data_IF_084292730927
#
_entry.id   IF_084292730927
#
_cell.length_a   1.000
_cell.length_b   1.000
_cell.length_c   1.000
_cell.angle_alpha   90.00
_cell.angle_beta   90.00
_cell.angle_gamma   90.00
#
_symmetry.space_group_name_H-M   'P 1'
#
loop_
_entity.id
_entity.type
_entity.pdbx_description
1 polymer ?
#
# COMPACT_ATOMS: atom_id res chain seq x y z
N UNK A 1 -1.61 -51.05 -57.37
CA UNK A 1 -2.64 -51.96 -57.97
C UNK A 1 -3.65 -51.12 -58.44
N UNK A 2 -4.18 -50.92 -59.93
CA UNK A 2 -5.62 -50.29 -60.98
C UNK A 2 -6.08 -51.64 -60.50
N UNK A 3 -7.41 -50.84 -59.94
CA UNK A 3 -8.81 -51.79 -60.26
C UNK A 3 -9.48 -52.38 -61.73
N UNK A 4 -9.97 -53.89 -61.44
CA UNK A 4 -9.75 -54.18 -62.81
C UNK A 4 -10.73 -55.68 -62.16
N UNK A 5 -10.93 -56.40 -63.73
CA UNK A 5 -11.40 -57.81 -63.78
C UNK A 5 -10.88 -58.44 -64.52
N UNK A 6 -9.79 -59.50 -64.52
CA UNK A 6 -9.51 -60.57 -65.48
C UNK A 6 -9.81 -61.87 -65.25
N UNK A 7 -9.95 -62.89 -66.41
CA UNK A 7 -10.17 -64.05 -66.34
C UNK A 7 -9.49 -64.92 -66.02
N UNK A 8 -8.99 -65.62 -65.38
CA UNK A 8 -8.03 -66.79 -65.45
C UNK A 8 -8.16 -68.12 -66.28
N UNK A 9 -8.21 -68.15 -67.52
CA UNK A 9 -8.49 -69.79 -67.59
C UNK A 9 -7.41 -71.04 -67.72
N UNK A 10 -7.69 -71.69 -67.22
CA UNK A 10 -7.07 -73.26 -67.22
C UNK A 10 -7.48 -73.92 -68.14
N UNK A 11 -6.44 -74.45 -68.24
CA UNK A 11 -6.99 -75.73 -69.72
C UNK A 11 -6.55 -77.17 -69.28
N UNK A 12 -6.92 -78.03 -69.33
CA UNK A 12 -6.72 -79.15 -69.08
C UNK A 12 -7.42 -80.49 -69.94
N UNK A 13 -6.60 -81.16 -70.84
CA UNK A 13 -7.30 -81.51 -72.46
C UNK A 13 -8.37 -80.74 -72.65
N UNK A 14 -9.36 -81.33 -73.16
CA UNK A 14 -10.46 -80.61 -73.69
C UNK A 14 -11.11 -79.22 -73.17
N UNK A 15 -11.30 -79.65 -71.57
CA UNK A 15 -11.88 -78.72 -70.82
C UNK A 15 -11.30 -77.89 -70.60
N UNK A 16 -12.25 -76.45 -70.42
CA UNK A 16 -11.22 -74.85 -69.71
C UNK A 16 -12.61 -74.36 -68.76
N UNK A 17 -11.37 -74.44 -67.70
CA UNK A 17 -11.56 -73.83 -66.22
C UNK A 17 -12.08 -71.83 -66.46
N UNK A 18 -12.75 -71.34 -66.17
CA UNK A 18 -12.49 -69.90 -66.13
C UNK A 18 -12.82 -69.43 -64.57
N UNK A 19 -11.77 -68.91 -63.60
CA UNK A 19 -11.78 -68.15 -62.36
C UNK A 19 -11.84 -66.56 -62.82
N UNK A 20 -13.02 -66.07 -62.60
CA UNK A 20 -12.63 -64.65 -62.43
C UNK A 20 -12.22 -63.77 -61.59
N UNK A 21 -11.24 -62.73 -61.38
CA UNK A 21 -10.33 -61.93 -60.06
C UNK A 21 -11.04 -61.14 -60.14
N UNK A 22 -11.52 -60.45 -59.53
CA UNK A 22 -11.92 -59.01 -59.42
C UNK A 22 -11.34 -58.27 -58.39
N UNK A 23 -10.13 -57.00 -58.79
CA UNK A 23 -9.41 -56.68 -57.98
C UNK A 23 -9.95 -54.99 -57.56
N UNK A 24 -10.42 -55.00 -55.94
CA UNK A 24 -10.96 -53.77 -55.57
C UNK A 24 -10.06 -52.99 -55.10
N UNK A 25 -10.27 -51.45 -55.82
CA UNK A 25 -9.35 -50.38 -55.17
C UNK A 25 -9.21 -50.46 -53.70
N UNK A 26 -8.18 -50.50 -53.37
CA UNK A 26 -8.19 -50.19 -51.90
C UNK A 26 -8.70 -48.73 -51.51
N UNK A 27 -9.43 -48.92 -50.26
CA UNK A 27 -10.25 -47.64 -49.57
C UNK A 27 -9.00 -47.12 -49.10
N UNK A 28 -8.96 -45.73 -49.09
CA UNK A 28 -8.26 -44.90 -48.28
C UNK A 28 -8.92 -44.54 -47.25
N UNK A 29 -7.92 -44.73 -46.35
CA UNK A 29 -8.28 -45.04 -44.76
C UNK A 29 -8.90 -43.55 -44.33
N UNK A 30 -9.86 -43.52 -43.95
CA UNK A 30 -10.52 -42.67 -43.82
C UNK A 30 -10.19 -41.71 -42.60
N UNK A 31 -9.51 -40.03 -42.84
CA UNK A 31 -9.10 -39.35 -41.93
C UNK A 31 -9.12 -39.79 -40.85
N UNK A 32 -8.44 -40.38 -39.73
CA UNK A 32 -8.77 -40.30 -38.57
C UNK A 32 -9.28 -38.70 -37.88
N UNK A 33 -10.21 -38.44 -37.03
CA UNK A 33 -10.34 -36.92 -36.56
C UNK A 33 -9.57 -36.20 -35.84
N UNK A 34 -9.33 -35.39 -36.15
CA UNK A 34 -8.09 -34.64 -35.68
C UNK A 34 -8.38 -34.49 -34.28
N UNK A 35 -7.87 -34.46 -33.00
CA UNK A 35 -8.51 -34.43 -31.61
C UNK A 35 -9.12 -32.78 -31.77
N UNK A 36 -10.09 -32.64 -30.96
CA UNK A 36 -10.56 -30.91 -30.62
C UNK A 36 -9.38 -30.20 -29.56
N UNK A 37 -8.61 -29.58 -29.44
CA UNK A 37 -8.27 -28.98 -28.47
C UNK A 37 -8.78 -28.66 -27.03
N UNK A 38 -8.86 -29.26 -26.39
CA UNK A 38 -9.84 -29.04 -24.55
C UNK A 38 -9.86 -27.76 -24.38
N UNK A 39 -10.21 -26.72 -23.87
CA UNK A 39 -9.94 -25.68 -23.47
C UNK A 39 -9.18 -25.76 -22.12
N UNK A 40 -8.18 -24.85 -22.11
CA UNK A 40 -7.30 -24.47 -20.74
C UNK A 40 -7.48 -23.37 -21.02
N UNK A 41 -6.91 -22.98 -19.09
CA UNK A 41 -6.56 -21.99 -18.69
C UNK A 41 -5.18 -21.32 -18.97
N UNK A 42 -4.75 -19.88 -19.58
CA UNK A 42 -3.34 -19.23 -19.72
C UNK A 42 -2.51 -19.58 -18.70
N UNK A 43 -2.54 -19.80 -17.46
CA UNK A 43 -1.80 -19.64 -16.46
C UNK A 43 -2.98 -20.70 -14.97
N UNK A 44 -2.50 -21.31 -14.48
CA UNK A 44 -3.18 -21.84 -13.50
C UNK A 44 -2.05 -21.46 -12.16
N UNK A 45 -1.20 -20.22 -12.17
CA UNK A 45 -0.57 -19.84 -11.17
C UNK A 45 -0.27 -18.53 -11.61
N UNK A 46 -0.32 -17.32 -10.42
CA UNK A 46 -0.18 -15.91 -10.78
C UNK A 46 0.97 -15.88 -9.92
N UNK A 47 1.96 -15.40 -10.09
CA UNK A 47 2.85 -14.53 -8.74
C UNK A 47 2.58 -13.29 -9.67
N UNK A 48 2.52 -12.40 -8.33
CA UNK A 48 2.14 -10.49 -8.43
C UNK A 48 2.46 -9.89 -7.55
N UNK A 49 2.82 -8.77 -8.02
CA UNK A 49 3.10 -7.66 -6.81
C UNK A 49 1.79 -7.03 -6.71
N UNK A 50 1.78 -6.54 -5.20
CA UNK A 50 0.58 -5.64 -5.01
C UNK A 50 0.56 -4.37 -5.97
N UNK A 51 -0.50 -4.11 -6.52
CA UNK A 51 -0.92 -3.02 -7.42
C UNK A 51 -0.69 -3.86 -8.92
N UNK A 52 -0.10 -4.78 -9.28
CA UNK A 52 0.33 -5.42 -10.55
C UNK A 52 -1.31 -5.76 -10.99
N UNK A 53 -1.49 -5.96 -12.67
CA UNK A 53 -1.88 -6.04 -13.52
C UNK A 53 -1.86 -7.20 -14.22
N UNK A 54 -2.68 -8.44 -14.13
CA UNK A 54 -2.51 -9.62 -15.26
C UNK A 54 -3.47 -9.62 -15.85
N UNK A 55 -3.44 -10.31 -17.71
CA UNK A 55 -4.73 -10.89 -18.16
C UNK A 55 -4.61 -12.61 -18.25
N UNK A 56 -5.59 -13.33 -17.76
CA UNK A 56 -6.50 -14.36 -17.44
C UNK A 56 -6.98 -14.77 -18.99
N UNK A 57 -6.70 -15.85 -19.71
CA UNK A 57 -7.69 -16.09 -20.84
C UNK A 57 -7.87 -18.00 -20.91
N UNK A 58 -8.95 -18.29 -21.69
CA UNK A 58 -9.15 -19.37 -22.23
C UNK A 58 -9.14 -19.56 -23.09
N UNK A 59 -7.85 -20.76 -23.65
CA UNK A 59 -8.09 -21.21 -24.79
C UNK A 59 -8.47 -22.05 -24.98
N UNK A 60 -8.61 -22.49 -26.67
CA UNK A 60 -9.28 -22.92 -27.44
C UNK A 60 -11.28 -23.03 -26.91
N UNK A 61 -11.52 -21.83 -26.56
CA UNK A 61 -13.26 -22.19 -26.18
C UNK A 61 -13.44 -20.07 -26.76
N UNK A 62 -15.06 -20.13 -26.49
CA UNK A 62 -15.80 -19.38 -27.47
C UNK A 62 -16.76 -19.04 -26.88
N UNK A 63 -17.40 -19.88 -25.84
CA UNK A 63 -18.61 -19.23 -25.04
C UNK A 63 -18.26 -18.32 -23.94
N UNK A 64 -19.64 -17.70 -23.47
CA UNK A 64 -19.56 -16.77 -22.01
C UNK A 64 -19.02 -17.27 -20.72
N UNK A 65 -17.66 -16.56 -20.50
CA UNK A 65 -16.85 -17.25 -19.93
C UNK A 65 -17.27 -16.47 -17.98
N UNK A 66 -17.69 -16.99 -16.94
CA UNK A 66 -17.99 -15.92 -15.69
C UNK A 66 -16.48 -16.08 -14.53
N UNK A 67 -15.88 -15.10 -14.09
CA UNK A 67 -14.88 -15.16 -13.73
C UNK A 67 -15.11 -14.47 -12.06
N UNK A 68 -15.08 -15.07 -11.29
CA UNK A 68 -15.23 -14.76 -9.96
C UNK A 68 -13.11 -15.19 -8.92
N UNK A 69 -13.22 -14.48 -7.62
CA UNK A 69 -12.46 -14.59 -7.06
C UNK A 69 -12.99 -14.88 -5.92
N UNK A 70 -12.07 -15.62 -5.04
CA UNK A 70 -12.11 -16.56 -3.34
C UNK A 70 -12.43 -15.51 -2.83
N UNK A 71 -11.14 -14.56 -3.07
CA UNK A 71 -11.20 -13.38 -1.84
C UNK A 71 -10.58 -12.52 -2.76
N UNK A 72 -11.48 -11.22 -2.80
CA UNK A 72 -11.47 -10.00 -3.49
C UNK A 72 -10.41 -8.79 -2.84
N UNK A 73 -10.23 -9.19 -1.54
CA UNK A 73 -9.46 -8.26 -0.67
C UNK A 73 -7.88 -8.64 -1.48
N UNK A 74 -7.93 -9.99 -1.34
CA UNK A 74 -5.93 -10.17 -2.13
C UNK A 74 -6.40 -9.61 -3.32
N UNK A 75 -7.17 -10.42 -4.33
CA UNK A 75 -6.98 -9.98 -6.06
C UNK A 75 -8.42 -9.83 -5.61
N UNK A 76 -8.94 -8.73 -6.88
CA UNK A 76 -10.25 -8.82 -8.28
C UNK A 76 -9.62 -9.34 -9.36
N UNK A 77 -11.19 -9.44 -10.35
CA UNK A 77 -11.20 -10.44 -11.63
C UNK A 77 -12.39 -9.59 -12.35
N UNK A 78 -12.10 -9.44 -13.33
CA UNK A 78 -13.22 -8.52 -14.12
C UNK A 78 -13.95 -9.39 -15.25
N UNK A 79 -14.76 -9.18 -15.75
CA UNK A 79 -15.73 -10.12 -17.00
C UNK A 79 -14.86 -10.76 -17.53
N UNK A 80 -13.48 -9.86 -17.86
CA UNK A 80 -13.07 -10.19 -19.16
C UNK A 80 -11.78 -11.05 -18.76
N UNK A 81 -11.26 -11.27 -17.52
CA UNK A 81 -10.36 -12.26 -17.05
C UNK A 81 -9.04 -11.29 -16.41
N UNK A 82 -9.39 -9.87 -16.51
CA UNK A 82 -8.20 -9.35 -16.07
C UNK A 82 -7.94 -9.65 -14.62
N UNK A 83 -7.14 -10.06 -14.19
CA UNK A 83 -6.77 -9.97 -12.79
C UNK A 83 -6.33 -8.66 -12.11
N UNK A 84 -6.44 -8.11 -10.97
CA UNK A 84 -5.63 -7.11 -10.03
C UNK A 84 -5.36 -7.38 -8.42
N UNK A 85 -4.13 -7.27 -8.66
CA UNK A 85 -3.38 -7.76 -7.19
C UNK A 85 -4.15 -6.27 -6.31
N UNK A 86 -4.63 -6.56 -5.09
CA UNK A 86 -5.02 -5.75 -4.05
C UNK A 86 -3.86 -5.54 -3.07
N UNK A 87 -4.05 -6.62 -2.20
CA UNK A 87 -3.10 -6.68 -0.82
C UNK A 87 -2.23 -8.46 -0.89
N UNK A 88 -1.35 -8.08 -0.44
CA UNK A 88 -0.79 -9.68 -0.16
C UNK A 88 -1.95 -10.46 0.31
N UNK A 89 -1.22 -11.48 -0.30
CA UNK A 89 -2.15 -12.89 0.58
C UNK A 89 -2.10 -14.07 -0.56
N UNK A 90 -3.01 -14.78 -0.94
CA UNK A 90 -3.25 -16.02 -1.20
C UNK A 90 -4.60 -15.87 -1.95
N UNK A 91 -5.23 -15.94 -2.86
CA UNK A 91 -6.71 -16.14 -3.32
C UNK A 91 -6.74 -16.93 -4.38
N UNK A 92 -7.88 -17.49 -4.74
CA UNK A 92 -8.19 -18.42 -6.42
C UNK A 92 -8.99 -17.21 -7.12
N UNK A 93 -8.55 -16.97 -8.13
CA UNK A 93 -9.48 -16.94 -9.42
C UNK A 93 -10.09 -17.73 -10.30
N UNK A 94 -11.31 -17.94 -9.98
CA UNK A 94 -12.03 -19.17 -10.63
C UNK A 94 -12.88 -18.89 -12.31
N UNK A 95 -12.68 -19.54 -12.95
CA UNK A 95 -13.58 -19.21 -14.68
C UNK A 95 -14.09 -20.74 -14.64
N UNK A 96 -15.76 -20.06 -14.88
CA UNK A 96 -16.38 -21.41 -15.58
C UNK A 96 -17.53 -20.41 -16.66
N UNK A 97 -17.74 -21.55 -17.49
CA UNK A 97 -18.89 -21.54 -18.31
C UNK A 97 -20.32 -21.84 -17.96
N UNK A 98 -21.18 -22.04 -18.67
CA UNK A 98 -22.67 -22.10 -18.52
C UNK A 98 -23.00 -23.38 -18.72
N UNK A 99 -22.11 -24.06 -18.69
CA UNK A 99 -22.42 -25.80 -18.93
C UNK A 99 -21.74 -26.81 -17.78
N UNK A 100 -20.20 -27.11 -18.23
CA UNK A 100 -19.66 -28.21 -17.72
C UNK A 100 -18.10 -27.70 -17.65
N UNK A 101 -17.45 -26.75 -18.01
CA UNK A 101 -16.02 -26.33 -18.23
C UNK A 101 -15.66 -25.54 -16.80
N UNK A 102 -14.76 -25.56 -15.92
CA UNK A 102 -14.34 -24.61 -14.96
C UNK A 102 -12.68 -24.62 -15.12
N UNK A 103 -12.21 -23.53 -14.63
CA UNK A 103 -10.62 -23.59 -14.36
C UNK A 103 -10.00 -22.53 -13.45
N UNK A 104 -8.97 -22.81 -12.90
CA UNK A 104 -8.93 -21.85 -11.54
C UNK A 104 -7.17 -21.75 -11.29
N UNK A 105 -7.04 -20.41 -11.36
CA UNK A 105 -5.64 -19.86 -11.23
C UNK A 105 -5.25 -19.72 -9.79
N UNK A 106 -4.51 -20.29 -8.60
CA UNK A 106 -4.09 -19.80 -7.60
C UNK A 106 -3.24 -17.74 -8.16
N UNK A 107 -3.03 -17.08 -7.36
CA UNK A 107 -2.37 -15.81 -7.08
C UNK A 107 -2.29 -15.61 -5.84
N UNK A 108 -0.64 -15.23 -5.83
CA UNK A 108 0.05 -15.15 -4.94
C UNK A 108 0.22 -13.84 -4.93
N UNK A 109 -0.37 -12.88 -4.19
CA UNK A 109 0.28 -11.25 -4.04
C UNK A 109 1.25 -11.30 -3.26
N UNK A 110 2.71 -10.63 -3.65
CA UNK A 110 3.40 -10.30 -2.22
C UNK A 110 3.54 -8.46 -2.79
N UNK A 111 4.76 -8.66 -1.79
CA UNK A 111 4.78 -6.65 -1.88
C UNK A 111 6.18 -6.66 -1.99
N UNK A 112 6.79 -5.85 -3.01
CA UNK A 112 8.41 -5.41 -2.87
C UNK A 112 8.45 -4.44 -1.72
N UNK A 113 9.73 -4.88 -1.18
CA UNK A 113 9.60 -4.09 0.46
C UNK A 113 11.36 -3.45 -0.03
N UNK A 114 11.43 -2.06 0.11
CA UNK A 114 12.71 -1.66 -0.35
C UNK A 114 13.23 -1.30 0.88
N UNK A 115 14.51 -1.65 1.08
CA UNK A 115 15.51 -1.47 2.33
C UNK A 115 15.46 0.44 2.39
N UNK A 116 15.13 0.51 3.76
CA UNK A 116 15.24 2.08 3.70
C UNK A 116 16.67 2.40 4.78
N UNK A 117 16.73 3.56 4.78
CA UNK A 117 18.35 3.94 4.94
C UNK A 117 17.55 5.11 6.52
N UNK A 118 18.21 4.81 7.15
CA UNK A 118 18.03 5.88 8.57
C UNK A 118 18.27 6.97 8.23
N UNK A 119 17.14 7.73 8.39
CA UNK A 119 17.61 9.18 7.71
C UNK A 119 18.61 9.93 9.21
N UNK A 120 19.16 10.92 8.29
CA UNK A 120 20.04 12.04 9.03
C UNK A 120 19.65 12.89 9.74
N UNK A 121 19.79 12.53 11.05
CA UNK A 121 19.35 13.78 12.37
C UNK A 121 20.25 14.87 12.29
N UNK A 122 19.93 16.27 12.33
CA UNK A 122 20.35 17.28 12.39
C UNK A 122 19.61 18.18 13.81
N UNK A 123 20.68 18.45 14.84
CA UNK A 123 20.41 18.61 15.67
C UNK A 123 20.65 20.82 16.11
N UNK A 124 19.23 21.10 16.50
CA UNK A 124 19.42 22.63 16.45
C UNK A 124 18.78 23.42 17.56
N UNK A 125 18.57 24.89 17.25
CA UNK A 125 17.84 25.33 18.53
C UNK A 125 17.40 26.38 17.84
N UNK A 126 16.46 26.92 18.38
CA UNK A 126 15.80 28.29 18.24
C UNK A 126 14.78 28.81 19.17
N UNK A 127 14.37 30.48 19.01
CA UNK A 127 13.51 30.89 20.37
C UNK A 127 11.72 30.85 20.11
N UNK A 128 11.62 30.33 21.30
CA UNK A 128 9.97 30.25 21.10
C UNK A 128 9.55 30.86 22.33
N UNK A 129 7.90 31.03 22.53
CA UNK A 129 7.21 32.02 23.19
C UNK A 129 6.87 30.86 24.48
N UNK A 130 6.55 31.12 25.56
CA UNK A 130 6.60 30.50 26.68
C UNK A 130 5.81 31.51 27.46
N UNK A 131 4.81 31.03 28.18
CA UNK A 131 3.79 31.63 29.43
C UNK A 131 3.93 30.95 30.33
N UNK A 132 4.25 32.27 31.21
CA UNK A 132 4.51 31.72 32.59
C UNK A 132 3.62 32.12 33.81
N UNK A 133 3.64 31.93 34.81
CA UNK A 133 3.55 32.79 35.98
C UNK A 133 4.53 33.16 36.93
N UNK A 134 4.42 34.36 36.83
CA UNK A 134 5.50 34.96 37.55
C UNK A 134 5.18 34.91 39.43
N UNK A 135 5.87 35.38 40.53
CA UNK A 135 6.12 35.48 41.48
C UNK A 135 5.10 36.31 42.05
N UNK A 136 3.90 37.25 41.53
CA UNK A 136 3.48 37.75 41.77
C UNK A 136 2.15 37.24 41.18
N UNK A 137 2.11 35.49 40.95
CA UNK A 137 0.78 35.13 40.12
C UNK A 137 0.53 36.13 39.04
N UNK A 138 0.79 36.82 37.91
CA UNK A 138 1.07 37.21 36.99
C UNK A 138 1.12 36.38 35.55
N UNK A 139 -0.07 36.07 34.90
CA UNK A 139 0.90 35.67 33.71
C UNK A 139 1.85 36.40 32.99
N UNK A 140 2.88 35.68 32.47
CA UNK A 140 4.09 36.82 31.09
C UNK A 140 4.20 35.94 30.41
N UNK A 141 4.99 36.63 29.48
CA UNK A 141 5.19 35.40 27.93
C UNK A 141 6.53 35.94 27.74
N UNK A 142 7.53 35.09 27.78
CA UNK A 142 8.92 35.11 28.08
C UNK A 142 9.08 34.41 26.60
N UNK A 143 10.38 34.83 26.95
CA UNK A 143 11.41 33.60 25.54
C UNK A 143 12.37 32.71 26.27
N UNK A 144 12.24 31.65 25.54
CA UNK A 144 13.09 30.24 25.59
C UNK A 144 13.34 29.92 24.65
N UNK A 145 15.08 29.54 24.58
CA UNK A 145 15.41 27.97 23.78
C UNK A 145 14.93 27.13 23.64
N UNK A 146 14.64 26.47 22.65
CA UNK A 146 14.08 25.39 22.43
C UNK A 146 14.75 24.42 21.22
N UNK A 147 14.99 22.87 21.34
CA UNK A 147 16.01 22.51 20.76
C UNK A 147 14.30 21.62 19.63
N UNK A 148 15.49 21.71 18.50
CA UNK A 148 14.83 21.44 16.95
C UNK A 148 15.79 20.09 16.26
N UNK A 149 14.89 19.10 15.56
CA UNK A 149 15.26 17.77 15.68
C UNK A 149 14.67 17.91 13.54
N UNK A 150 15.76 17.45 12.65
CA UNK A 150 15.57 17.94 11.55
C UNK A 150 15.78 16.31 11.04
N UNK A 151 15.18 15.35 10.43
CA UNK A 151 14.53 14.65 10.02
C UNK A 151 15.23 14.94 8.00
N UNK A 152 16.16 14.30 7.86
CA UNK A 152 16.64 14.55 6.28
C UNK A 152 16.63 12.96 5.89
N UNK A 153 15.63 12.37 5.01
CA UNK A 153 15.27 11.16 4.62
C UNK A 153 15.94 11.01 2.72
N UNK A 154 16.74 9.94 2.67
CA UNK A 154 17.11 9.78 1.37
C UNK A 154 16.54 8.50 0.66
N UNK A 155 15.46 7.29 1.79
CA UNK A 155 14.50 6.73 1.42
C UNK A 155 13.08 6.99 2.05
N UNK A 156 11.86 7.12 1.28
CA UNK A 156 10.70 7.29 2.32
C UNK A 156 10.00 6.33 1.89
N UNK A 157 9.74 5.64 2.99
CA UNK A 157 8.24 4.50 3.43
C UNK A 157 7.22 4.83 2.54
N UNK A 158 6.86 3.89 1.53
CA UNK A 158 5.32 3.47 0.72
C UNK A 158 4.47 2.89 1.57
N UNK A 159 4.89 1.86 2.25
CA UNK A 159 3.89 0.65 3.45
C UNK A 159 4.33 0.51 4.50
N UNK A 160 3.75 -0.28 5.32
CA UNK A 160 4.46 -0.48 6.65
C UNK A 160 5.60 -1.48 6.96
N UNK A 161 5.83 -2.50 5.93
CA UNK A 161 6.78 -3.57 6.14
C UNK A 161 8.71 -2.31 5.80
N UNK A 162 8.54 -0.95 5.21
CA UNK A 162 9.17 -0.36 5.10
C UNK A 162 9.40 0.89 6.40
N UNK A 163 8.43 0.77 6.38
CA UNK A 163 8.57 1.67 7.77
C UNK A 163 8.68 0.98 9.06
N UNK A 164 8.66 -0.17 9.23
CA UNK A 164 9.00 -0.76 10.48
C UNK A 164 11.10 -1.08 10.64
N UNK A 165 11.58 -0.61 9.46
CA UNK A 165 12.96 -1.06 8.98
C UNK A 165 13.88 0.22 9.85
N UNK A 166 12.90 1.48 10.62
CA UNK A 166 13.39 2.51 10.88
C UNK A 166 13.05 2.28 12.21
N UNK A 167 14.94 2.95 12.98
CA UNK A 167 14.68 2.51 14.35
C UNK A 167 13.90 3.50 15.34
N UNK A 168 12.68 3.55 16.15
CA UNK A 168 12.23 4.28 16.96
C UNK A 168 12.85 4.17 18.26
N UNK A 169 13.67 3.55 18.51
CA UNK A 169 14.04 2.94 20.17
C UNK A 169 15.06 4.21 20.52
N UNK A 170 15.67 4.58 19.71
CA UNK A 170 16.88 5.91 20.22
C UNK A 170 16.11 6.50 20.98
N UNK A 171 16.59 7.93 21.79
CA UNK A 171 16.53 8.95 22.35
C UNK A 171 15.60 9.76 21.75
N UNK A 172 15.61 9.95 20.43
CA UNK A 172 15.09 10.77 19.94
C UNK A 172 13.72 10.53 19.19
N UNK A 173 13.62 9.27 19.23
CA UNK A 173 12.62 8.42 18.48
C UNK A 173 11.38 8.06 18.71
N UNK A 174 10.75 9.59 19.69
CA UNK A 174 9.51 10.40 19.56
C UNK A 174 9.13 11.18 18.74
N UNK A 175 10.40 11.71 18.14
CA UNK A 175 10.53 12.54 17.55
C UNK A 175 10.54 12.09 16.04
N UNK A 176 11.47 11.06 15.70
CA UNK A 176 11.13 10.35 14.34
C UNK A 176 10.11 9.67 14.43
N UNK A 177 9.38 9.25 15.50
CA UNK A 177 8.52 8.53 15.22
C UNK A 177 6.97 10.19 14.26
N UNK A 178 6.80 10.82 14.85
CA UNK A 178 6.47 11.76 14.48
C UNK A 178 6.41 12.40 12.94
N UNK A 179 7.66 12.16 12.61
CA UNK A 179 8.23 12.43 11.25
C UNK A 179 7.73 11.10 10.58
N UNK A 180 7.64 10.01 10.67
CA UNK A 180 7.36 8.75 10.03
C UNK A 180 5.64 8.92 9.88
N UNK A 181 5.06 9.42 11.19
CA UNK A 181 3.54 9.98 10.86
C UNK A 181 3.66 10.63 9.44
N UNK A 182 3.92 11.64 9.66
CA UNK A 182 4.37 12.85 7.99
C UNK A 182 4.37 11.69 6.86
N UNK A 183 5.34 11.41 6.92
CA UNK A 183 5.39 10.17 5.69
C UNK A 183 4.57 9.30 5.44
N UNK A 184 3.48 9.07 6.63
CA UNK A 184 2.67 7.83 6.55
C UNK A 184 1.52 8.73 5.65
N UNK A 185 1.29 9.60 5.99
CA UNK A 185 -0.16 10.56 5.15
C UNK A 185 0.04 10.67 3.77
N UNK A 186 1.36 10.87 3.33
CA UNK A 186 1.67 10.93 1.65
C UNK A 186 1.67 9.67 0.73
N UNK A 187 1.11 8.16 1.78
CA UNK A 187 0.78 7.07 0.92
C UNK A 187 -0.46 7.08 0.52
N UNK A 188 -1.51 8.20 1.47
CA UNK A 188 -2.86 7.78 1.07
C UNK A 188 -3.16 8.20 -0.02
N UNK A 189 -4.09 7.66 -1.07
CA UNK A 189 -5.16 7.89 -1.79
C UNK A 189 -6.25 7.25 -1.95
N UNK A 190 -7.26 8.31 -2.43
CA UNK A 190 -8.75 7.64 -2.80
C UNK A 190 -8.53 6.17 -3.61
N UNK A 191 -7.44 6.07 -4.04
CA UNK A 191 -7.67 4.11 -4.91
C UNK A 191 -6.76 3.06 -3.97
N UNK A 192 -5.73 3.64 -3.15
CA UNK A 192 -5.09 3.11 -2.00
C UNK A 192 -4.97 3.28 -0.69
N UNK A 193 -5.79 3.52 0.44
CA UNK A 193 -6.07 3.84 1.57
C UNK A 193 -5.17 3.00 2.60
N UNK A 194 -4.73 1.95 2.03
CA UNK A 194 -4.32 0.57 3.31
C UNK A 194 -3.09 0.96 3.67
N UNK A 195 -2.51 1.34 2.92
CA UNK A 195 -0.54 1.56 3.40
C UNK A 195 -0.52 2.56 4.35
N UNK A 196 -1.05 3.36 3.98
CA UNK A 196 -0.99 4.71 5.29
C UNK A 196 -1.83 4.13 6.35
N UNK A 197 -2.89 3.55 6.52
CA UNK A 197 -3.58 3.04 7.69
C UNK A 197 -3.18 1.68 8.51
N UNK A 198 -2.69 0.89 7.91
CA UNK A 198 -1.49 0.39 8.44
C UNK A 198 -0.10 0.51 8.67
N UNK A 199 0.35 1.57 7.98
CA UNK A 199 1.48 2.62 8.59
C UNK A 199 1.05 3.22 9.94
N UNK A 200 -0.07 3.44 10.28
CA UNK A 200 -0.40 4.81 11.42
C UNK A 200 -0.98 3.43 12.23
N UNK A 201 -1.26 2.28 11.94
CA UNK A 201 -1.56 1.19 13.09
C UNK A 201 -0.26 0.80 13.68
N UNK A 202 0.91 0.92 12.85
CA UNK A 202 1.89 0.48 13.73
C UNK A 202 2.71 1.31 14.53
N UNK A 203 3.05 2.83 14.11
CA UNK A 203 3.13 3.49 14.95
C UNK A 203 2.19 4.41 15.80
N UNK A 204 0.41 3.45 15.88
CA UNK A 204 -0.31 4.08 16.90
C UNK A 204 0.15 2.59 18.16
N UNK A 205 1.05 1.53 17.41
CA UNK A 205 0.91 0.02 18.24
C UNK A 205 -0.64 -0.49 18.51
N UNK A 206 -1.30 -0.39 17.81
CA UNK A 206 -2.75 -0.52 17.78
C UNK A 206 -3.76 -0.51 16.45
N UNK A 207 -4.09 -1.64 15.69
CA UNK A 207 -4.75 -1.57 15.03
C UNK A 207 -5.84 -0.70 14.74
N UNK A 208 -5.93 -0.04 13.19
CA UNK A 208 -7.20 1.11 13.82
C UNK A 208 -8.38 0.82 12.86
N UNK A 209 -9.61 1.14 14.09
CA UNK A 209 -10.71 0.68 13.88
C UNK A 209 -11.59 1.28 12.63
N UNK A 210 -12.52 0.66 12.38
CA UNK A 210 -13.34 1.02 10.89
C UNK A 210 -13.90 2.86 11.08
N UNK A 211 -14.30 3.09 12.01
CA UNK A 211 -14.49 4.09 12.39
C UNK A 211 -13.35 5.45 12.47
N UNK A 212 -11.82 5.41 12.75
CA UNK A 212 -10.72 5.98 12.31
C UNK A 212 -10.32 6.33 11.21
N UNK A 213 -10.54 4.72 10.31
CA UNK A 213 -10.45 4.47 8.76
C UNK A 213 -11.15 5.56 8.12
N UNK A 214 -12.56 5.62 8.53
CA UNK A 214 -13.45 6.57 7.98
C UNK A 214 -12.62 8.08 8.63
N UNK A 215 -13.00 8.20 9.37
CA UNK A 215 -12.26 9.55 9.65
C UNK A 215 -10.84 10.09 9.22
N UNK A 216 -10.52 9.25 8.54
CA UNK A 216 -8.67 9.69 8.27
C UNK A 216 -9.16 9.90 6.17
N UNK A 217 -9.94 8.69 6.39
CA UNK A 217 -10.71 9.03 4.96
C UNK A 217 -11.12 10.41 4.57
N UNK A 218 -12.34 10.93 5.54
CA UNK A 218 -13.18 11.84 5.41
C UNK A 218 -12.00 13.31 5.26
N UNK A 219 -10.99 13.33 5.92
CA UNK A 219 -9.86 14.19 6.16
C UNK A 219 -8.92 14.51 4.78
N UNK A 220 -9.08 13.15 4.37
CA UNK A 220 -7.82 13.48 3.76
C UNK A 220 -8.73 13.54 2.11
N UNK A 221 -10.11 13.22 2.22
CA UNK A 221 -10.50 13.47 0.94
C UNK A 221 -10.97 15.42 1.17
N UNK A 222 -11.56 15.80 1.96
CA UNK A 222 -11.69 16.99 2.21
C UNK A 222 -10.77 17.93 1.75
N UNK A 223 -11.09 18.86 1.04
CA UNK A 223 -10.36 19.93 -0.17
C UNK A 223 -8.95 19.59 -0.76
N UNK A 224 -9.25 18.38 -0.91
CA UNK A 224 -8.34 17.17 -1.60
C UNK A 224 -7.15 17.47 -1.13
N UNK A 225 -7.19 17.15 0.37
CA UNK A 225 -6.18 16.63 1.88
C UNK A 225 -4.94 15.61 1.57
N UNK A 226 -5.35 14.70 0.98
CA UNK A 226 -4.79 13.45 0.10
C UNK A 226 -3.22 14.18 -0.46
N UNK A 227 -3.42 15.32 -1.36
CA UNK A 227 -2.58 15.77 -2.08
C UNK A 227 -1.50 16.46 -1.50
N UNK A 228 -2.08 17.22 -0.68
CA UNK A 228 -0.80 18.33 -0.01
C UNK A 228 -0.91 18.42 1.75
N UNK A 229 -1.85 17.69 2.56
CA UNK A 229 -1.61 17.35 3.76
C UNK A 229 -0.14 16.92 4.24
N UNK A 230 0.38 15.28 3.44
CA UNK A 230 1.05 14.96 4.21
C UNK A 230 2.60 15.81 3.75
N UNK A 231 2.46 16.65 2.53
CA UNK A 231 3.51 16.92 1.90
C UNK A 231 3.73 18.39 2.63
N UNK A 232 2.63 19.34 3.22
CA UNK A 232 2.20 20.37 3.68
C UNK A 232 3.57 20.59 4.96
N UNK A 233 3.55 19.30 5.83
CA UNK A 233 4.92 19.80 6.81
C UNK A 233 6.35 19.38 6.56
N UNK A 234 6.82 18.93 5.07
CA UNK A 234 7.77 18.89 4.51
C UNK A 234 8.54 20.37 4.32
N UNK A 235 9.92 20.46 4.84
CA UNK A 235 10.56 22.20 4.84
C UNK A 235 10.77 22.06 3.15
N UNK A 236 10.39 23.18 2.78
CA UNK A 236 10.57 23.91 1.85
C UNK A 236 8.68 23.97 0.80
N UNK A 237 7.70 23.05 1.58
CA UNK A 237 6.61 23.33 1.01
C UNK A 237 6.19 24.34 1.54
N UNK A 238 4.96 25.22 0.71
CA UNK A 238 3.87 26.37 0.89
C UNK A 238 3.16 26.37 0.10
N UNK A 239 2.03 26.58 0.37
CA UNK A 239 0.34 27.34 -0.56
C UNK A 239 1.16 27.57 -1.78
N UNK A 240 2.28 28.44 -1.90
CA UNK A 240 2.77 29.28 -2.75
C UNK A 240 3.61 28.36 -4.18
N UNK A 241 3.53 27.12 -3.81
CA UNK A 241 4.53 25.92 -4.85
C UNK A 241 3.41 24.59 -4.41
N UNK A 242 2.40 24.98 -4.33
CA UNK A 242 1.53 23.59 -4.42
C UNK A 242 1.89 22.52 -3.25
N UNK A 243 2.51 23.02 -2.42
CA UNK A 243 3.41 22.22 -1.18
C UNK A 243 4.16 20.88 -1.96
N UNK A 244 5.21 21.69 -2.81
CA UNK A 244 6.33 20.87 -3.84
C UNK A 244 7.30 21.24 -2.56
N UNK A 245 7.81 19.57 -1.49
CA UNK A 245 8.89 20.12 -0.98
C UNK A 245 10.61 20.65 -1.60
N UNK A 246 11.34 20.53 -0.85
CA UNK A 246 12.59 21.10 -1.60
C UNK A 246 13.45 19.05 -0.83
N UNK A 247 14.49 19.17 -2.17
CA UNK A 247 15.07 17.78 -1.85
C UNK A 247 16.64 18.06 -1.24
N UNK A 248 16.94 17.44 -0.36
CA UNK A 248 16.38 16.28 -0.16
C UNK A 248 15.25 16.00 0.95
N UNK A 249 14.24 15.37 1.00
CA UNK A 249 13.01 15.52 1.84
C UNK A 249 13.39 15.63 3.34
N UNK A 250 12.76 16.64 4.06
CA UNK A 250 13.20 16.46 5.09
C UNK A 250 12.20 17.31 5.89
N UNK A 251 12.23 16.70 7.27
CA UNK A 251 10.87 17.29 8.24
C UNK A 251 11.43 18.05 9.61
N UNK A 252 11.44 19.37 9.83
CA UNK A 252 11.80 19.76 10.93
C UNK A 252 11.04 19.47 12.27
N UNK A 253 11.11 19.26 13.30
CA UNK A 253 9.80 19.31 14.48
C UNK A 253 10.86 19.70 15.58
N UNK A 254 9.95 20.15 16.64
CA UNK A 254 10.32 20.64 17.78
C UNK A 254 9.80 20.37 19.35
N UNK A 255 10.81 20.74 20.25
CA UNK A 255 10.48 20.31 21.59
C UNK A 255 9.17 20.90 22.06
N UNK A 256 8.50 20.73 22.95
CA UNK A 256 7.19 21.51 23.58
C UNK A 256 7.65 22.83 24.73
N UNK A 257 7.12 23.88 24.52
CA UNK A 257 7.70 25.05 25.29
C UNK A 257 7.11 24.79 26.83
N UNK A 258 5.90 23.99 27.30
CA UNK A 258 5.70 23.87 28.39
C UNK A 258 5.97 23.32 29.39
N UNK A 259 7.00 21.75 29.43
CA UNK A 259 7.66 21.17 30.56
C UNK A 259 8.66 22.04 30.92
N UNK A 260 8.89 22.36 32.30
CA UNK A 260 9.47 22.89 32.79
C UNK A 260 8.97 23.88 33.71
N UNK A 261 10.23 24.89 34.80
CA UNK A 261 9.52 25.89 36.15
C UNK A 261 10.22 27.33 35.64
N UNK A 262 9.32 27.94 35.56
CA UNK A 262 9.72 29.47 35.50
C UNK A 262 10.63 29.99 33.67
N UNK A 263 11.80 29.93 33.75
CA UNK A 263 12.40 30.62 32.35
C UNK A 263 12.99 28.84 31.72
N UNK A 264 13.12 27.95 32.72
CA UNK A 264 13.54 27.00 32.25
C UNK A 264 12.29 25.56 31.17
N UNK A 265 13.04 25.12 30.48
CA UNK A 265 12.54 23.97 29.99
C UNK A 265 13.37 22.68 29.87
N UNK A 266 12.67 21.39 29.70
CA UNK A 266 13.46 19.99 29.81
C UNK A 266 12.56 19.08 28.98
N UNK A 267 13.31 18.47 28.25
CA UNK A 267 12.59 17.45 27.54
C UNK A 267 12.43 15.82 27.57
N UNK A 268 13.21 15.87 29.31
CA UNK A 268 13.25 14.83 29.84
C UNK A 268 12.04 15.13 30.83
N UNK A 269 11.15 16.22 31.03
CA UNK A 269 10.09 16.29 31.42
C UNK A 269 8.76 15.81 30.74
N UNK A 270 7.58 14.89 31.61
CA UNK A 270 6.78 14.66 30.68
C UNK A 270 5.90 15.75 30.43
N UNK A 271 4.95 15.68 29.44
CA UNK A 271 3.96 16.39 29.66
C UNK A 271 2.38 15.75 30.26
N UNK A 272 2.60 14.55 30.89
CA UNK A 272 1.49 13.83 31.72
C UNK A 272 2.37 13.04 32.08
N UNK A 273 2.40 12.92 33.56
CA UNK A 273 3.22 11.99 34.48
C UNK A 273 2.65 10.65 34.16
N UNK A 274 3.68 10.23 34.31
CA UNK A 274 3.20 8.20 34.19
C UNK A 274 2.50 8.18 36.05
N UNK A 275 1.23 7.33 35.27
CA UNK A 275 0.25 6.56 36.66
C UNK A 275 0.35 5.20 36.49
N UNK A 276 0.00 4.32 37.34
CA UNK A 276 -0.29 3.11 37.12
C UNK A 276 -0.17 2.49 36.17
N UNK A 277 -1.58 3.11 35.49
CA UNK A 277 -1.77 2.19 33.77
C UNK A 277 -1.15 3.29 33.16
N UNK A 278 -0.81 4.20 33.18
CA UNK A 278 -0.49 5.12 32.01
C UNK A 278 0.70 5.36 31.78
N UNK A 279 1.86 5.16 30.67
CA UNK A 279 3.29 5.45 30.40
C UNK A 279 3.35 7.30 30.87
N UNK A 280 5.05 7.58 30.93
CA UNK A 280 4.77 9.07 30.54
C UNK A 280 4.39 9.67 29.33
N UNK A 281 3.96 10.45 29.07
CA UNK A 281 3.31 10.88 27.55
C UNK A 281 4.40 12.39 27.43
N UNK A 282 4.65 12.16 26.16
CA UNK A 282 5.45 13.33 25.24
C UNK A 282 5.00 14.13 24.51
N UNK A 283 4.98 15.49 24.12
CA UNK A 283 4.65 16.06 23.72
C UNK A 283 5.24 16.71 22.62
N UNK A 284 5.52 16.88 21.18
CA UNK A 284 6.26 17.19 20.35
C UNK A 284 5.50 17.79 18.85
N UNK A 285 6.10 18.87 18.50
CA UNK A 285 5.62 20.20 17.53
C UNK A 285 6.19 19.70 16.43
N UNK A 286 5.34 20.02 15.20
CA UNK A 286 5.93 20.82 14.08
C UNK A 286 5.32 22.66 13.80
N UNK A 287 6.10 22.79 13.19
CA UNK A 287 5.51 24.65 12.32
C UNK A 287 5.44 24.05 11.11
N UNK A 288 4.60 24.42 10.61
CA UNK A 288 4.34 24.40 8.60
C UNK A 288 3.48 25.21 7.95
N UNK A 289 3.75 25.42 6.95
CA UNK A 289 3.60 26.47 6.06
C UNK A 289 1.77 26.67 5.66
N UNK A 290 1.39 25.26 6.26
CA UNK A 290 -0.26 25.02 5.62
C UNK A 290 -0.92 25.54 7.11
N UNK A 291 -0.37 26.06 8.18
CA UNK A 291 -1.06 27.07 9.17
C UNK A 291 0.11 27.83 9.93
N UNK A 292 -1.14 28.97 10.55
CA UNK A 292 -0.74 29.43 11.44
C UNK A 292 -0.03 29.37 12.50
N UNK A 293 -0.45 28.00 12.84
CA UNK A 293 -0.64 27.34 14.66
C UNK A 293 0.23 26.26 14.45
N UNK A 294 1.13 26.25 14.92
CA UNK A 294 1.85 24.61 15.07
C UNK A 294 1.12 23.37 15.50
N UNK A 295 1.71 22.20 14.92
CA UNK A 295 0.93 20.57 15.30
C UNK A 295 1.71 19.86 16.52
N UNK A 296 0.94 19.53 17.08
CA UNK A 296 1.74 18.65 18.21
C UNK A 296 0.83 17.03 18.04
N UNK A 297 1.91 15.91 18.52
CA UNK A 297 1.37 14.44 18.94
C UNK A 297 1.92 14.31 20.46
N UNK A 298 0.98 13.50 20.89
CA UNK A 298 1.73 12.76 22.15
C UNK A 298 1.96 11.46 21.75
N UNK A 299 3.49 11.18 21.99
CA UNK A 299 3.94 10.06 21.91
C UNK A 299 4.23 9.58 23.50
N UNK A 300 4.95 8.10 23.38
CA UNK A 300 4.67 7.48 24.99
C UNK A 300 6.52 6.59 24.32
N UNK A 301 7.31 5.98 25.36
CA UNK A 301 7.86 4.73 25.34
C UNK A 301 7.42 3.58 25.70
N UNK A 302 7.41 2.56 25.13
CA UNK A 302 6.77 1.29 24.89
C UNK A 302 7.58 0.62 26.62
N UNK A 303 7.25 0.13 27.41
CA UNK A 303 8.23 -0.11 28.30
C UNK A 303 8.76 -1.39 28.26
N UNK A 304 8.32 -2.26 27.69
CA UNK A 304 8.96 -4.45 26.96
C UNK A 304 9.67 -3.80 25.64
N UNK A 305 9.60 -2.80 24.83
CA UNK A 305 10.10 -3.01 23.64
C UNK A 305 11.34 -1.91 23.20
N UNK A 306 11.38 -0.52 23.88
CA UNK A 306 11.84 0.03 24.17
C UNK A 306 11.46 1.32 23.11
N UNK A 307 10.40 1.20 21.98
CA UNK A 307 10.01 2.13 20.80
C UNK A 307 9.07 3.16 21.63
N UNK A 308 9.15 4.05 20.77
CA UNK A 308 8.16 5.49 20.68
C UNK A 308 7.05 5.23 19.80
N UNK A 309 5.92 4.87 20.49
CA UNK A 309 4.93 5.19 19.86
C UNK A 309 3.69 6.08 20.28
N UNK A 310 2.74 6.42 19.09
CA UNK A 310 1.39 7.40 19.25
C UNK A 310 0.92 6.97 20.44
N UNK A 311 0.23 8.17 21.40
CA UNK A 311 -0.55 8.28 22.32
C UNK A 311 -1.78 8.14 21.90
N UNK A 312 -2.61 7.07 22.50
CA UNK A 312 -4.42 7.46 22.20
C UNK A 312 -4.90 8.15 21.09
N UNK A 313 -4.39 8.28 19.97
CA UNK A 313 -4.83 8.13 18.39
C UNK A 313 -4.20 9.80 18.36
N UNK A 314 -3.89 10.06 19.08
CA UNK A 314 -2.73 11.50 18.63
C UNK A 314 -2.53 12.00 17.30
N UNK A 315 -2.32 10.62 16.19
CA UNK A 315 -2.30 10.90 15.20
C UNK A 315 -2.93 12.00 14.13
N UNK A 316 -3.91 11.80 14.80
CA UNK A 316 -5.48 12.56 14.07
C UNK A 316 -5.07 14.47 14.11
N UNK A 317 -4.32 14.73 15.04
CA UNK A 317 -4.30 16.16 15.51
C UNK A 317 -3.40 16.50 14.52
N UNK A 318 -2.47 16.07 13.87
CA UNK A 318 -2.26 16.55 12.10
C UNK A 318 -2.99 16.62 11.05
N UNK A 319 -4.19 15.88 11.14
CA UNK A 319 -5.43 16.01 10.04
C UNK A 319 -6.01 16.93 10.11
N UNK A 320 -5.60 18.52 10.28
CA UNK A 320 -6.59 19.47 10.10
C UNK A 320 -6.94 19.99 8.84
N UNK A 321 -7.41 21.28 9.03
CA UNK A 321 -7.77 21.91 7.26
C UNK A 321 -6.14 22.69 7.36
N UNK A 322 -5.57 22.59 5.73
CA UNK A 322 -4.91 23.64 5.60
C UNK A 322 -5.01 24.63 4.78
N UNK A 323 -4.04 25.60 4.54
CA UNK A 323 -4.24 27.01 3.94
C UNK A 323 -4.12 26.15 2.21
N UNK A 324 -5.50 26.63 1.33
CA UNK A 324 -4.79 26.06 0.01
C UNK A 324 -3.95 26.47 -0.85
N UNK A 325 -3.63 25.81 -1.60
CA UNK A 325 -2.63 26.34 -2.85
C UNK A 325 -2.87 27.09 -3.74
N UNK A 326 -2.37 28.64 -3.96
CA UNK A 326 -2.56 29.18 -4.33
C UNK A 326 -2.75 29.20 -5.96
N UNK A 327 -4.68 29.71 -6.31
CA UNK A 327 -4.91 29.58 -7.15
C UNK A 327 -6.16 28.42 -7.40
N UNK A 328 -6.34 28.03 -6.33
CA UNK A 328 -7.30 27.20 -5.87
C UNK A 328 -8.61 27.85 -4.89
N UNK A 329 -8.76 28.77 -5.20
CA UNK A 329 -9.85 29.59 -4.72
C UNK A 329 -11.04 29.68 -6.29
N UNK A 330 -11.85 28.44 -6.13
CA UNK A 330 -12.98 29.00 -6.74
C UNK A 330 -14.10 29.58 -5.94
N UNK A 331 -14.68 30.89 -5.94
CA UNK A 331 -15.81 31.87 -5.70
C UNK A 331 -16.93 31.10 -6.09
#
# INVERSE_FOLDING_TARGET
MKKGTAVITAKANTKKFNCKVTVKAAQKPKPTPTPVPKPSLSATTLNMNKGDVRQLQVKNYKEILVWTSDDTSVATVDSKGKVTAVNVGTTKIQVRDKSTWRGSCTVYVTQTVKKQVEPVLTKGTKSAKKEITNDKGQKEVINVTINTYTYTFTTIPTNAEELKQYDITTADGRYKTMALLILAYRTWTPTNPTDCEEMISYLNNKEMTQYYKNFLRDRMKADNGYKYLGNSYLNGATPANNYTPSKPISITLRQDTLPGKGNSISEDIPYFEPTQTTPAIYRSFTDFAGSDSSRWICTYKHSKTGKWYIWDQSWHDLLTRIKQPAGNYEY
#
